data_IF_539439424260
#
_entry.id   IF_539439424260
#
_cell.length_a   1.000
_cell.length_b   1.000
_cell.length_c   1.000
_cell.angle_alpha   90.00
_cell.angle_beta   90.00
_cell.angle_gamma   90.00
#
_symmetry.space_group_name_H-M   'P 1'
#
loop_
_entity.id
_entity.type
_entity.pdbx_description
1 polymer ?
#
# COMPACT_ATOMS: atom_id res chain seq x y z
N UNK A 1 -2.98 20.92 22.01
CA UNK A 1 -2.81 20.05 20.71
C UNK A 1 -3.96 19.56 20.06
N UNK A 2 -4.02 19.03 19.19
CA UNK A 2 -4.75 18.83 18.42
C UNK A 2 -5.74 17.89 18.91
N UNK A 3 -5.10 16.67 19.25
CA UNK A 3 -5.86 15.76 19.31
C UNK A 3 -6.19 14.80 18.18
N UNK A 4 -5.92 15.58 17.29
CA UNK A 4 -6.20 14.52 16.19
C UNK A 4 -5.13 13.23 15.65
N UNK A 5 -5.61 12.34 15.34
CA UNK A 5 -5.11 11.23 15.20
C UNK A 5 -4.71 11.08 13.95
N UNK A 6 -3.57 10.76 13.53
CA UNK A 6 -3.15 10.25 11.74
C UNK A 6 -3.42 9.14 12.05
N UNK A 7 -4.78 8.84 10.82
CA UNK A 7 -4.78 7.80 10.54
C UNK A 7 -4.13 7.07 9.53
N UNK A 8 -4.11 6.02 10.09
CA UNK A 8 -3.08 4.85 9.42
C UNK A 8 -3.37 4.08 7.69
N UNK A 9 -2.65 4.18 6.89
CA UNK A 9 -3.12 3.39 5.83
C UNK A 9 -2.33 2.37 5.12
N UNK A 10 -2.81 1.39 5.14
CA UNK A 10 -1.24 0.26 4.32
C UNK A 10 -1.23 0.35 2.85
N UNK A 11 -0.31 0.23 2.60
CA UNK A 11 -0.25 0.48 1.00
C UNK A 11 0.69 -0.76 0.52
N UNK A 12 0.12 -1.07 -0.60
CA UNK A 12 0.60 -2.36 -0.98
C UNK A 12 1.19 -2.05 -1.66
N UNK A 13 2.68 -2.31 -1.38
CA UNK A 13 3.64 -1.95 -1.92
C UNK A 13 3.96 -2.78 -3.14
N UNK A 14 3.86 -3.70 -3.20
CA UNK A 14 4.01 -4.70 -4.43
C UNK A 14 3.31 -4.10 -5.84
N UNK A 15 1.94 -3.69 -5.49
CA UNK A 15 1.06 -3.44 -6.11
C UNK A 15 1.61 -2.06 -6.86
N UNK A 16 2.48 -1.10 -6.38
CA UNK A 16 2.37 -0.18 -6.22
C UNK A 16 3.27 0.38 -7.28
N UNK A 17 4.40 -0.38 -6.70
CA UNK A 17 5.60 -0.48 -7.73
C UNK A 17 5.37 -0.98 -8.91
N UNK A 18 4.66 -1.58 -9.17
CA UNK A 18 4.61 -2.69 -10.17
C UNK A 18 3.51 -1.62 -11.26
N UNK A 19 2.72 -0.36 -10.93
CA UNK A 19 1.61 0.10 -11.30
C UNK A 19 2.26 0.93 -12.61
N UNK A 20 3.29 1.07 -13.05
CA UNK A 20 4.11 1.68 -14.38
C UNK A 20 4.35 0.59 -15.36
N UNK A 21 3.92 0.69 -16.38
CA UNK A 21 4.14 0.52 -17.46
C UNK A 21 5.87 -0.22 -17.45
N UNK A 22 5.75 -1.42 -17.90
CA UNK A 22 7.61 -1.53 -18.09
C UNK A 22 7.36 -2.98 -17.63
N UNK A 23 8.82 -3.29 -17.15
CA UNK A 23 8.89 -4.71 -17.15
C UNK A 23 9.09 -4.86 -15.46
N UNK A 24 10.04 -3.73 -15.20
CA UNK A 24 10.47 -3.64 -13.95
C UNK A 24 9.54 -2.51 -12.63
N UNK A 25 9.76 -3.18 -11.71
CA UNK A 25 8.75 -2.44 -10.56
C UNK A 25 9.73 -1.28 -9.84
N UNK A 26 8.53 -0.09 -10.00
CA UNK A 26 9.73 0.76 -9.13
C UNK A 26 9.58 1.28 -7.93
N UNK A 27 10.53 2.00 -7.23
CA UNK A 27 10.64 2.53 -5.89
C UNK A 27 9.86 3.71 -5.99
N UNK A 28 10.30 4.32 -7.29
CA UNK A 28 10.06 5.64 -7.26
C UNK A 28 8.13 5.42 -6.90
N UNK A 29 7.62 4.80 -7.43
CA UNK A 29 6.30 4.76 -7.61
C UNK A 29 5.42 4.78 -6.11
N UNK A 30 6.53 3.63 -5.08
CA UNK A 30 5.77 3.69 -3.68
C UNK A 30 6.26 5.02 -3.00
N UNK A 31 7.32 5.55 -2.87
CA UNK A 31 7.95 6.81 -2.52
C UNK A 31 6.70 7.93 -2.99
N UNK A 32 6.34 8.03 -4.07
CA UNK A 32 5.58 8.71 -4.33
C UNK A 32 3.94 8.86 -3.53
N UNK A 33 3.46 7.36 -3.83
CA UNK A 33 2.31 7.16 -2.87
C UNK A 33 2.42 7.42 -1.56
N UNK A 34 3.78 7.16 -0.85
CA UNK A 34 4.28 7.48 0.64
C UNK A 34 3.93 9.19 0.35
N UNK A 35 4.81 9.73 -0.28
CA UNK A 35 4.59 11.16 0.24
C UNK A 35 3.41 12.02 0.05
N UNK A 36 2.47 11.45 -0.86
CA UNK A 36 1.22 11.97 -1.04
C UNK A 36 0.34 11.26 -0.13
N UNK A 37 0.15 10.53 0.94
CA UNK A 37 -0.17 10.38 1.82
C UNK A 37 -0.22 11.31 3.07
N UNK A 38 1.51 10.98 2.97
CA UNK A 38 1.84 11.56 4.40
C UNK A 38 1.46 13.04 3.99
N UNK A 39 1.16 13.63 2.86
CA UNK A 39 1.03 15.25 2.58
C UNK A 39 -0.46 15.44 2.93
N UNK A 40 -1.44 14.18 2.70
CA UNK A 40 -2.93 14.75 3.06
C UNK A 40 -2.62 14.05 4.52
N UNK A 41 -1.86 14.08 5.03
CA UNK A 41 -2.41 13.73 6.77
C UNK A 41 -1.83 12.74 7.18
N UNK A 42 -2.18 11.41 6.32
CA UNK A 42 -2.34 10.11 6.70
C UNK A 42 -1.21 9.54 7.40
N UNK A 43 -0.66 8.52 8.08
CA UNK A 43 0.69 7.58 7.97
C UNK A 43 0.68 6.50 7.72
N UNK A 44 1.29 6.38 6.67
CA UNK A 44 1.45 5.35 5.58
C UNK A 44 2.53 3.76 6.57
N UNK A 45 1.71 2.88 6.11
CA UNK A 45 2.41 1.59 6.67
C UNK A 45 2.61 0.73 5.27
N UNK A 46 3.89 0.19 4.71
CA UNK A 46 4.56 0.03 3.55
C UNK A 46 4.88 -1.40 3.41
N UNK A 47 3.54 -2.63 2.74
CA UNK A 47 3.81 -3.81 3.38
C UNK A 47 4.40 -4.39 1.83
N UNK A 48 5.00 -5.14 1.66
CA UNK A 48 5.78 -5.87 0.39
C UNK A 48 5.93 -6.54 0.63
N UNK A 49 5.87 -7.83 -0.80
CA UNK A 49 6.05 -9.27 -1.15
C UNK A 49 7.43 -9.67 -0.66
N UNK A 50 7.92 -10.71 -0.18
CA UNK A 50 9.10 -11.43 -0.22
C UNK A 50 9.65 -11.11 -1.36
N UNK A 51 9.26 -11.18 -2.32
CA UNK A 51 10.34 -11.36 -3.58
C UNK A 51 10.37 -10.08 -4.52
N UNK A 52 9.81 -8.60 -4.42
CA UNK A 52 9.86 -7.50 -4.63
C UNK A 52 11.54 -6.82 -4.20
N UNK A 53 12.33 -7.72 -3.27
CA UNK A 53 13.24 -6.94 -3.22
C UNK A 53 14.11 -7.47 -4.30
N UNK A 54 13.89 -8.42 -5.03
CA UNK A 54 14.75 -8.75 -5.78
C UNK A 54 13.92 -8.73 -7.61
N UNK A 55 13.17 -8.19 -7.35
CA UNK A 55 12.75 -7.04 -8.57
C UNK A 55 13.01 -6.07 -8.95
N UNK A 56 12.90 -4.94 -7.78
CA UNK A 56 13.02 -3.59 -7.86
C UNK A 56 14.47 -2.89 -8.38
N UNK A 57 13.91 -1.72 -8.83
CA UNK A 57 15.35 -1.36 -9.82
C UNK A 57 16.16 -0.90 -8.62
N UNK A 58 15.40 -0.08 -7.75
CA UNK A 58 16.65 0.83 -6.32
C UNK A 58 17.07 -0.04 -5.72
N UNK A 59 17.90 -1.59 -5.80
CA UNK A 59 17.70 -2.57 -4.80
C UNK A 59 18.30 -1.96 -3.02
N UNK A 60 19.15 -0.94 -3.38
CA UNK A 60 19.65 -0.63 -2.09
C UNK A 60 19.26 -0.03 -1.17
N UNK A 61 18.65 0.98 -1.93
CA UNK A 61 17.31 2.12 -1.29
C UNK A 61 16.55 1.12 -0.64
N UNK A 62 15.97 0.20 -1.19
CA UNK A 62 14.38 -0.57 -0.87
C UNK A 62 14.97 -1.35 0.32
N UNK A 63 16.71 -2.05 0.05
CA UNK A 63 16.84 -3.20 1.40
C UNK A 63 17.02 -2.02 3.01
N UNK A 64 17.34 -0.37 2.21
CA UNK A 64 17.61 0.07 3.75
C UNK A 64 16.07 0.46 4.47
N UNK A 65 15.08 0.55 3.31
CA UNK A 65 13.85 1.16 4.00
C UNK A 65 13.09 -0.01 4.98
N UNK A 66 13.67 -1.31 4.37
CA UNK A 66 12.94 -2.59 5.16
C UNK A 66 14.06 -2.42 6.18
N UNK A 67 15.26 -2.09 6.06
CA UNK A 67 16.26 -2.32 7.27
C UNK A 67 15.62 -0.88 8.70
N UNK A 68 14.96 -0.66 7.93
CA UNK A 68 14.77 0.83 8.95
C UNK A 68 13.64 0.38 9.46
N UNK A 69 12.53 -0.62 8.87
CA UNK A 69 11.88 -0.39 9.48
C UNK A 69 10.15 0.12 8.53
N UNK A 70 10.57 1.10 7.65
CA UNK A 70 9.71 2.20 7.02
C UNK A 70 8.84 1.29 5.90
N UNK A 71 9.86 -0.21 5.35
CA UNK A 71 8.82 -1.04 4.65
C UNK A 71 8.75 -2.34 5.49
N UNK A 72 7.76 -2.62 5.28
CA UNK A 72 7.60 -4.05 6.13
C UNK A 72 7.40 -4.97 5.07
N UNK A 73 8.39 -5.85 5.41
CA UNK A 73 8.16 -7.25 4.10
C UNK A 73 7.65 -8.70 4.76
N UNK A 74 6.47 -9.03 3.79
CA UNK A 74 5.95 -10.24 4.43
C UNK A 74 6.96 -11.74 4.25
N UNK A 75 6.71 -12.03 5.10
CA UNK A 75 7.95 -13.23 5.02
C UNK A 75 8.00 -14.33 4.05
N UNK A 76 8.73 -15.08 3.79
CA UNK A 76 8.96 -15.59 2.57
C UNK A 76 7.91 -16.76 2.72
N UNK A 77 7.38 -17.25 1.80
CA UNK A 77 6.53 -18.18 1.51
C UNK A 77 4.57 -17.97 2.34
N UNK A 78 4.83 -16.34 2.73
CA UNK A 78 3.54 -16.08 3.51
C UNK A 78 2.61 -15.46 2.29
N UNK A 79 1.35 -15.62 2.03
CA UNK A 79 0.58 -15.24 1.36
C UNK A 79 0.36 -13.46 1.57
N UNK A 80 0.74 -12.85 0.41
CA UNK A 80 1.14 -11.58 0.68
C UNK A 80 -0.09 -10.89 1.09
N UNK A 81 -1.12 -11.43 0.01
CA UNK A 81 -2.31 -10.43 0.24
C UNK A 81 -2.72 -10.94 1.70
N UNK A 82 -3.03 -11.89 2.29
CA UNK A 82 -3.60 -12.12 3.43
C UNK A 82 -2.49 -11.28 4.67
N UNK A 83 -1.90 -11.21 4.32
CA UNK A 83 -1.35 -10.14 5.10
C UNK A 83 -1.49 -9.11 5.93
N UNK A 84 -0.94 -8.30 4.08
CA UNK A 84 -2.23 -7.34 4.23
C UNK A 84 -3.07 -6.58 4.72
N UNK A 85 -3.65 -7.90 4.42
CA UNK A 85 -5.65 -7.76 4.69
C UNK A 85 -5.64 -7.98 6.27
N UNK A 86 -5.19 -8.82 6.78
CA UNK A 86 -4.99 -9.32 8.65
C UNK A 86 -4.57 -8.19 8.83
N UNK A 87 -3.29 -7.26 8.07
CA UNK A 87 -2.83 -6.14 8.97
C UNK A 87 -4.07 -4.87 8.94
N UNK A 88 -4.41 -4.48 7.74
CA UNK A 88 -5.54 -3.80 7.77
C UNK A 88 -6.36 -4.07 8.51
N UNK A 89 -7.23 -5.45 8.65
CA UNK A 89 -8.32 -5.92 9.73
C UNK A 89 -7.73 -4.88 11.59
N UNK A 90 -6.42 -5.46 11.59
CA UNK A 90 -6.25 -5.51 12.99
C UNK A 90 -6.31 -3.80 13.07
N UNK A 91 -5.73 -2.89 12.39
CA UNK A 91 -5.60 -1.34 12.43
C UNK A 91 -6.50 -0.68 11.98
N UNK A 92 -7.64 -1.57 11.24
CA UNK A 92 -8.86 -0.88 11.15
C UNK A 92 -8.93 0.21 10.09
N UNK A 93 -7.17 -0.12 8.89
CA UNK A 93 -6.93 0.89 8.43
C UNK A 93 -7.34 0.72 6.77
N UNK A 94 -7.22 1.79 5.43
CA UNK A 94 -7.86 1.56 4.46
C UNK A 94 -6.04 1.16 4.24
N UNK A 95 -6.61 0.53 2.74
CA UNK A 95 -6.12 -0.46 1.86
C UNK A 95 -5.16 0.28 0.44
N UNK A 96 -4.45 1.12 0.28
CA UNK A 96 -4.40 2.06 -1.19
C UNK A 96 -3.51 0.60 -1.97
N UNK A 97 -4.52 0.30 -2.91
CA UNK A 97 -4.09 -0.91 -4.27
C UNK A 97 -5.15 -0.90 -5.04
N UNK A 98 -4.51 -1.35 -6.17
CA UNK A 98 -5.90 -1.49 -7.19
C UNK A 98 -5.77 -3.17 -7.55
N UNK A 99 -5.45 -3.86 -6.72
CA UNK A 99 -6.03 -5.12 -6.47
C UNK A 99 -7.46 -5.13 -5.78
N UNK A 100 -8.43 -5.33 -5.81
CA UNK A 100 -9.72 -5.94 -5.41
C UNK A 100 -9.78 -7.13 -4.27
N UNK A 101 -8.87 -8.01 -4.45
CA UNK A 101 -8.91 -8.99 -3.43
C UNK A 101 -10.12 -9.64 -3.56
N UNK A 102 -10.42 -9.99 -4.64
CA UNK A 102 -11.37 -10.51 -5.39
C UNK A 102 -11.69 -12.27 -4.46
N UNK A 103 -10.63 -12.61 -4.44
CA UNK A 103 -10.15 -14.03 -3.79
C UNK A 103 -10.59 -14.17 -2.40
N UNK A 104 -10.65 -12.58 -1.97
CA UNK A 104 -10.35 -12.67 -0.68
C UNK A 104 -11.66 -12.51 0.62
N UNK A 105 -12.64 -12.06 -0.59
CA UNK A 105 -13.66 -11.63 0.27
C UNK A 105 -14.13 -12.27 1.42
N UNK A 106 -14.59 -13.91 0.88
CA UNK A 106 -14.85 -14.61 2.21
C UNK A 106 -14.28 -14.07 3.53
N UNK A 107 -13.09 -14.23 3.46
CA UNK A 107 -12.62 -14.55 4.73
C UNK A 107 -12.29 -12.92 5.44
N UNK A 108 -12.22 -11.71 4.28
CA UNK A 108 -11.79 -10.63 4.69
C UNK A 108 -13.37 -9.78 4.09
N UNK A 109 -14.37 -9.71 4.63
CA UNK A 109 -15.37 -9.22 3.61
C UNK A 109 -15.43 -7.69 3.69
N UNK A 110 -15.21 -7.15 4.64
CA UNK A 110 -14.73 -5.83 4.92
C UNK A 110 -14.07 -5.26 3.81
N UNK A 111 -13.03 -6.06 3.00
CA UNK A 111 -12.61 -5.48 2.26
C UNK A 111 -12.91 -4.35 0.99
N UNK A 112 -13.51 -4.77 0.61
CA UNK A 112 -14.40 -3.08 -0.35
C UNK A 112 -14.78 -2.20 0.08
N UNK A 113 -14.83 -2.25 1.25
CA UNK A 113 -15.03 -0.81 2.19
C UNK A 113 -13.49 -0.28 2.39
N UNK A 114 -12.42 -1.20 2.18
CA UNK A 114 -11.37 -0.70 3.04
C UNK A 114 -10.21 -0.21 1.72
N UNK A 115 -10.30 -0.79 0.46
CA UNK A 115 -9.59 -0.33 -0.58
C UNK A 115 -9.85 0.55 -1.20
N UNK A 116 -8.59 1.66 -1.28
CA UNK A 116 -8.87 3.00 -2.65
C UNK A 116 -7.94 2.59 -3.53
N UNK A 117 -8.19 3.27 -5.03
CA UNK A 117 -7.62 2.58 -5.88
C UNK A 117 -6.87 3.72 -6.36
N UNK A 118 -5.93 4.04 -6.85
CA UNK A 118 -4.60 4.97 -7.18
C UNK A 118 -4.59 4.81 -8.79
N UNK A 119 -3.97 6.19 -9.27
CA UNK A 119 -3.07 6.14 -10.62
C UNK A 119 -2.40 7.00 -10.09
N UNK A 120 -0.93 7.23 -11.05
CA UNK A 120 -0.11 7.64 -10.93
C UNK A 120 0.45 8.57 -12.61
N UNK A 121 0.14 9.66 -12.16
CA UNK A 121 0.39 10.36 -14.14
C UNK A 121 1.01 11.00 -14.21
N UNK A 122 2.65 11.29 -14.78
CA UNK A 122 3.91 11.72 -14.87
C UNK A 122 4.08 11.72 -13.13
N UNK A 123 4.32 10.87 -12.67
CA UNK A 123 4.98 10.92 -10.98
C UNK A 123 4.04 11.32 -9.76
N UNK A 124 2.61 12.17 -10.34
CA UNK A 124 1.72 12.18 -9.70
C UNK A 124 0.19 11.48 -9.28
N UNK A 125 0.66 11.17 -7.80
CA UNK A 125 -0.27 10.27 -7.24
C UNK A 125 -1.88 11.15 -7.34
N UNK A 126 -3.24 10.13 -7.66
CA UNK A 126 -4.45 10.29 -7.38
C UNK A 126 -5.22 9.44 -7.20
N UNK A 127 -5.36 9.78 -6.01
CA UNK A 127 -6.72 8.49 -5.39
C UNK A 127 -8.14 8.73 -5.99
N UNK A 128 -8.38 7.69 -6.04
CA UNK A 128 -9.84 7.15 -6.01
C UNK A 128 -10.83 7.97 -4.83
N UNK A 129 -11.81 9.19 -5.06
CA UNK A 129 -12.25 9.86 -4.11
C UNK A 129 -13.44 8.79 -4.04
N UNK A 130 -13.53 8.50 -2.61
CA UNK A 130 -14.94 7.44 -2.28
C UNK A 130 -15.88 8.38 -2.09
N UNK A 131 -17.32 8.47 -2.88
CA UNK A 131 -18.37 9.36 -2.35
C UNK A 131 -19.12 8.28 -1.44
N UNK A 132 -19.34 9.62 -0.32
CA UNK A 132 -19.83 8.86 0.69
C UNK A 132 -21.51 8.93 0.45
N UNK A 133 -21.63 7.17 0.94
CA UNK A 133 -23.06 7.15 0.98
C UNK A 133 -24.04 7.73 1.65
N UNK A 134 -24.94 8.30 0.94
CA UNK A 134 -25.85 9.29 1.14
C UNK A 134 -27.08 8.37 1.65
N UNK A 135 -27.72 8.64 2.59
CA UNK A 135 -28.62 7.10 3.00
C UNK A 135 -29.89 8.63 3.16
#
# INVERSE_FOLDING_TARGET
MSGEETKTVIVDGSNVAHSSEGERPLLENILAVRDKLVEEGYEPVILADAALRHQIDEENAFEKMIESGEIKQAPAGTDADYFILAFARELEATIVSNDRFKDRVEAFPEVRDRVIRYMIINGEVVFERRTKRRR
#
